data_IF_566520469270
#
_entry.id   IF_566520469270
#
_cell.length_a   1.000
_cell.length_b   1.000
_cell.length_c   1.000
_cell.angle_alpha   90.00
_cell.angle_beta   90.00
_cell.angle_gamma   90.00
#
_symmetry.space_group_name_H-M   'P 1'
#
loop_
_entity.id
_entity.type
_entity.pdbx_description
1 polymer ?
#
# COMPACT_ATOMS: atom_id res chain seq x y z
N UNK A 1 -0.08 -16.39 8.27
CA UNK A 1 0.79 -15.48 8.77
C UNK A 1 -0.27 -14.39 8.42
N UNK A 2 0.20 -13.48 9.71
CA UNK A 2 -0.88 -11.70 8.98
C UNK A 2 -0.32 -11.61 8.22
N UNK A 3 1.34 -11.76 7.99
CA UNK A 3 1.57 -10.77 6.77
C UNK A 3 0.98 -11.42 5.38
N UNK A 4 0.94 -13.19 4.85
CA UNK A 4 0.39 -13.68 3.82
C UNK A 4 -1.07 -12.80 3.73
N UNK A 5 -1.92 -13.02 4.53
CA UNK A 5 -3.46 -12.33 4.77
C UNK A 5 -3.44 -10.73 4.06
N UNK A 6 -2.85 -10.24 4.92
CA UNK A 6 -2.47 -8.81 4.29
C UNK A 6 -2.18 -8.64 2.36
N UNK A 7 -1.13 -9.64 2.20
CA UNK A 7 -1.26 -9.61 0.52
C UNK A 7 -2.04 -10.29 -0.11
N UNK A 8 -2.69 -11.36 0.20
CA UNK A 8 -3.88 -11.73 -0.30
C UNK A 8 -4.92 -10.82 -0.14
N UNK A 9 -5.51 -9.73 1.09
CA UNK A 9 -6.09 -8.62 0.93
C UNK A 9 -6.06 -7.69 -0.23
N UNK A 10 -4.59 -6.96 -0.24
CA UNK A 10 -4.27 -6.23 -1.16
C UNK A 10 -4.18 -6.77 -2.56
N UNK A 11 -4.18 -8.06 -3.04
CA UNK A 11 -4.57 -8.68 -4.27
C UNK A 11 -5.71 -8.27 -4.74
N UNK A 12 -6.39 -8.67 -3.60
CA UNK A 12 -7.88 -8.95 -3.99
C UNK A 12 -8.74 -7.44 -3.97
N UNK A 13 -7.71 -6.05 -3.43
CA UNK A 13 -8.47 -5.14 -3.48
C UNK A 13 -8.81 -4.50 -4.91
N UNK A 14 -8.40 -4.50 -5.77
CA UNK A 14 -8.79 -4.37 -7.48
C UNK A 14 -10.31 -4.64 -7.70
N UNK A 15 -10.45 -5.93 -7.58
CA UNK A 15 -11.79 -6.10 -7.33
C UNK A 15 -12.56 -5.45 -6.41
N UNK A 16 -12.48 -4.91 -5.73
CA UNK A 16 -13.43 -4.09 -4.78
C UNK A 16 -13.40 -3.08 -5.45
N UNK A 17 -12.14 -1.46 -5.78
CA UNK A 17 -12.71 -1.24 -6.72
C UNK A 17 -13.66 -1.11 -8.10
N UNK A 18 -13.37 -2.00 -9.09
CA UNK A 18 -13.68 -2.26 -9.91
C UNK A 18 -15.32 -2.67 -9.65
N UNK A 19 -15.81 -3.60 -8.31
CA UNK A 19 -16.92 -3.45 -8.54
C UNK A 19 -17.61 -1.94 -7.61
N UNK A 20 -16.57 -1.36 -7.44
CA UNK A 20 -17.38 0.10 -6.57
C UNK A 20 -17.65 1.18 -8.13
N UNK A 21 -16.78 0.72 -9.33
CA UNK A 21 -16.79 1.67 -10.11
C UNK A 21 -17.95 1.27 -10.84
N UNK A 22 -18.25 -0.06 -11.07
CA UNK A 22 -19.56 -0.66 -11.85
C UNK A 22 -20.85 -0.21 -11.56
N UNK A 23 -21.09 -0.25 -10.17
CA UNK A 23 -22.21 0.05 -9.14
C UNK A 23 -22.11 1.46 -9.07
N UNK A 24 -21.32 2.22 -9.21
CA UNK A 24 -21.24 3.98 -8.86
C UNK A 24 -21.17 4.64 -10.03
N UNK A 25 -20.67 4.31 -11.12
CA UNK A 25 -20.14 5.03 -12.22
C UNK A 25 -18.18 5.56 -12.07
N UNK A 26 -18.16 6.64 -12.48
CA UNK A 26 -16.51 7.03 -12.34
C UNK A 26 -16.18 7.78 -10.76
N UNK A 27 -15.59 7.80 -10.10
CA UNK A 27 -15.53 8.18 -8.81
C UNK A 27 -14.13 8.88 -8.93
N UNK A 28 -14.04 10.37 -9.01
CA UNK A 28 -12.80 10.80 -8.85
C UNK A 28 -11.39 10.17 -7.66
N UNK A 29 -10.50 10.27 -8.60
CA UNK A 29 -9.52 8.50 -7.55
C UNK A 29 -8.88 9.65 -6.24
N UNK A 30 -9.01 11.00 -6.02
CA UNK A 30 -8.19 11.97 -5.25
C UNK A 30 -9.36 11.48 -4.17
N UNK A 31 -10.69 11.90 -4.67
CA UNK A 31 -11.74 11.64 -3.77
C UNK A 31 -11.88 10.64 -3.13
N UNK A 32 -12.01 9.51 -3.74
CA UNK A 32 -11.83 8.10 -3.65
C UNK A 32 -11.20 8.15 -2.17
N UNK A 33 -9.82 8.13 -2.38
CA UNK A 33 -8.51 7.68 -1.74
C UNK A 33 -8.58 9.04 -0.42
N UNK A 34 -9.28 10.00 -0.17
CA UNK A 34 -9.39 10.69 1.02
C UNK A 34 -10.47 10.40 1.62
N UNK A 35 -11.78 9.83 0.89
CA UNK A 35 -12.62 8.72 1.90
C UNK A 35 -12.01 7.46 2.02
N UNK A 36 -11.41 7.04 1.44
CA UNK A 36 -10.56 5.68 2.13
C UNK A 36 -10.11 5.77 3.33
N UNK A 37 -9.07 6.89 3.63
CA UNK A 37 -8.26 7.12 4.22
C UNK A 37 -9.63 7.61 5.81
N UNK A 38 -10.25 8.22 5.63
CA UNK A 38 -11.27 8.94 6.24
C UNK A 38 -11.89 7.72 6.95
N UNK A 39 -12.43 6.88 6.27
CA UNK A 39 -12.80 6.00 6.64
C UNK A 39 -12.21 4.81 7.28
N UNK A 40 -10.94 4.25 6.83
CA UNK A 40 -9.97 3.85 7.52
C UNK A 40 -9.47 4.31 9.07
N UNK A 41 -9.66 5.09 9.03
CA UNK A 41 -9.37 6.18 10.49
C UNK A 41 -10.80 5.57 11.34
N UNK A 42 -11.59 5.48 10.95
CA UNK A 42 -12.93 5.43 11.89
C UNK A 42 -12.91 4.05 11.83
N UNK A 43 -12.52 3.04 11.36
CA UNK A 43 -12.29 2.14 11.11
C UNK A 43 -11.08 1.02 12.31
N UNK A 44 -10.48 1.81 12.39
CA UNK A 44 -9.13 1.90 13.25
C UNK A 44 -9.10 2.06 14.32
N UNK A 45 -10.24 3.55 14.97
CA UNK A 45 -10.70 3.70 15.90
C UNK A 45 -11.88 2.68 16.61
N UNK A 46 -12.64 2.30 15.62
CA UNK A 46 -13.83 1.34 16.78
C UNK A 46 -12.98 0.06 16.61
N UNK A 47 -11.99 -0.42 16.15
CA UNK A 47 -11.19 -1.58 16.46
C UNK A 47 -10.60 -1.25 18.03
N UNK A 48 -9.86 -0.10 17.89
CA UNK A 48 -9.01 0.72 19.28
C UNK A 48 -10.26 0.61 20.25
N UNK A 49 -11.13 0.58 20.46
CA UNK A 49 -12.32 1.50 21.23
C UNK A 49 -12.46 0.17 21.62
N UNK A 50 -12.83 -1.44 20.95
CA UNK A 50 -13.24 -2.50 20.97
C UNK A 50 -12.11 -3.26 22.08
N UNK A 51 -10.71 -2.89 22.03
CA UNK A 51 -9.43 -3.74 22.17
C UNK A 51 -9.33 -2.81 23.12
N UNK A 52 -9.86 -1.96 23.55
CA UNK A 52 -9.65 -0.75 24.95
C UNK A 52 -8.20 -0.53 25.39
N UNK A 53 -7.74 -0.11 23.43
CA UNK A 53 -6.49 0.67 23.56
C UNK A 53 -6.04 2.12 23.18
N UNK A 54 -7.48 2.96 22.77
CA UNK A 54 -7.70 4.10 22.35
C UNK A 54 -6.67 5.19 23.34
N UNK A 55 -6.62 5.17 25.19
CA UNK A 55 -5.60 5.82 25.82
C UNK A 55 -4.04 5.47 25.51
N UNK A 56 -3.68 4.92 24.61
CA UNK A 56 -2.42 3.73 24.14
C UNK A 56 -2.29 4.74 22.81
N UNK A 57 -3.50 4.76 21.96
CA UNK A 57 -3.06 5.73 20.82
C UNK A 57 -3.30 7.43 21.07
N UNK A 58 -3.19 8.08 22.42
CA UNK A 58 -3.37 8.89 22.26
C UNK A 58 -1.33 9.16 23.13
N UNK A 59 -1.26 8.32 23.81
CA UNK A 59 -0.06 8.63 24.46
C UNK A 59 1.29 8.23 23.12
N UNK A 60 0.80 7.70 22.17
CA UNK A 60 1.46 8.04 21.20
C UNK A 60 1.61 9.36 20.68
N UNK A 61 0.90 10.17 20.38
CA UNK A 61 0.79 11.46 20.26
C UNK A 61 1.52 12.44 21.53
N UNK A 62 1.40 12.19 22.46
CA UNK A 62 2.49 12.56 23.74
C UNK A 62 3.85 12.26 23.75
N UNK A 63 3.90 10.84 23.04
CA UNK A 63 5.58 10.72 22.90
C UNK A 63 6.17 10.95 21.91
N UNK A 64 7.16 12.03 22.08
CA UNK A 64 8.14 13.05 20.74
C UNK A 64 9.15 11.80 20.41
N UNK A 65 9.49 11.02 21.13
CA UNK A 65 10.03 9.81 20.71
C UNK A 65 10.18 8.90 19.08
N UNK A 66 8.30 8.16 19.62
CA UNK A 66 7.35 7.97 19.02
C UNK A 66 7.36 8.63 17.53
N UNK A 67 6.85 10.29 17.79
CA UNK A 67 6.17 10.40 16.86
C UNK A 67 7.33 11.18 15.82
N UNK A 68 8.89 11.44 16.46
CA UNK A 68 9.53 11.20 15.57
C UNK A 68 9.94 10.15 14.39
N UNK A 69 9.29 8.80 14.81
CA UNK A 69 9.76 7.65 14.21
C UNK A 69 7.99 7.30 12.86
N UNK A 70 6.98 7.57 13.08
CA UNK A 70 5.74 7.67 13.21
C UNK A 70 5.04 8.45 12.30
N UNK A 71 5.83 9.64 12.53
CA UNK A 71 5.71 11.31 11.51
C UNK A 71 6.45 11.01 10.03
N UNK A 72 7.20 10.20 9.91
CA UNK A 72 8.55 9.91 8.78
C UNK A 72 7.65 8.55 7.92
N UNK A 73 6.83 7.92 8.92
CA UNK A 73 6.25 6.47 8.40
C UNK A 73 5.04 6.79 7.85
N UNK A 74 4.43 7.98 8.14
CA UNK A 74 2.82 8.37 7.82
C UNK A 74 3.35 9.48 6.73
N UNK A 75 4.51 10.01 6.20
CA UNK A 75 4.35 10.89 5.37
C UNK A 75 5.50 9.94 3.86
N UNK A 76 5.89 9.08 4.29
CA UNK A 76 5.95 8.01 3.29
C UNK A 76 5.32 7.34 3.00
N UNK A 77 4.32 6.98 3.64
CA UNK A 77 3.20 5.83 2.96
C UNK A 77 2.19 7.02 2.06
N UNK A 78 1.73 8.27 2.66
CA UNK A 78 1.12 8.80 1.77
C UNK A 78 1.80 9.25 0.93
N UNK A 79 2.90 9.92 0.94
CA UNK A 79 3.72 10.27 -0.84
C UNK A 79 4.07 9.38 -1.30
N UNK A 80 4.12 7.71 -0.92
CA UNK A 80 3.85 6.96 -1.80
C UNK A 80 2.35 7.05 -2.29
N UNK A 81 1.47 6.84 -1.66
CA UNK A 81 0.41 6.72 -2.33
C UNK A 81 -0.54 8.06 -3.05
N UNK A 82 0.58 8.94 -2.99
CA UNK A 82 0.26 10.29 -3.52
C UNK A 82 0.90 10.39 -5.25
N UNK A 83 2.31 9.73 -4.68
CA UNK A 83 3.23 9.77 -6.19
C UNK A 83 2.64 8.42 -7.33
N UNK A 84 2.14 7.73 -6.72
CA UNK A 84 0.90 6.65 -7.27
C UNK A 84 0.10 6.88 -8.09
N UNK A 85 -0.72 7.71 -7.27
CA UNK A 85 -1.86 8.30 -8.32
C UNK A 85 -1.85 9.92 -9.12
N UNK A 86 -0.56 10.30 -9.03
CA UNK A 86 -0.16 11.42 -9.97
C UNK A 86 0.06 10.81 -10.91
N UNK A 87 1.30 9.87 -10.76
CA UNK A 87 1.43 8.91 -11.96
C UNK A 87 0.82 8.42 -12.70
N UNK A 88 -0.13 7.36 -12.38
CA UNK A 88 -1.33 6.86 -13.24
C UNK A 88 -2.71 7.70 -14.10
N UNK A 89 -2.55 9.45 -13.60
CA UNK A 89 -3.28 10.07 -13.94
C UNK A 89 -2.35 11.02 -14.71
N UNK A 90 -1.12 10.75 -14.75
CA UNK A 90 -0.42 11.33 -16.07
C UNK A 90 0.17 10.26 -16.68
N UNK A 91 -0.35 9.47 -16.94
CA UNK A 91 -0.02 8.14 -18.03
C UNK A 91 1.42 7.40 -17.61
N UNK A 92 1.73 7.07 -16.76
CA UNK A 92 2.88 6.52 -16.01
C UNK A 92 2.51 5.01 -15.47
N UNK A 93 1.50 4.31 -15.86
CA UNK A 93 0.81 3.14 -15.19
C UNK A 93 2.16 2.56 -15.09
N UNK A 94 2.94 2.05 -16.24
CA UNK A 94 3.93 1.09 -16.93
C UNK A 94 5.32 1.32 -15.02
N UNK A 95 5.75 2.34 -15.24
CA UNK A 95 6.58 2.97 -13.87
C UNK A 95 5.99 3.00 -12.81
N UNK A 96 4.67 2.87 -12.06
CA UNK A 96 3.79 2.39 -11.24
C UNK A 96 3.97 1.10 -10.93
N UNK A 97 3.92 0.34 -12.32
CA UNK A 97 3.71 -1.43 -12.33
C UNK A 97 5.24 -1.77 -11.75
N UNK A 98 6.61 -1.33 -12.48
CA UNK A 98 7.37 -1.92 -12.55
C UNK A 98 7.81 -1.01 -10.75
N UNK A 99 7.84 0.03 -9.83
CA UNK A 99 8.01 -0.12 -8.71
C UNK A 99 7.06 -1.17 -7.90
N UNK A 100 6.14 -1.77 -8.08
CA UNK A 100 5.73 -2.75 -7.39
C UNK A 100 6.38 -3.60 -7.49
N UNK A 101 7.00 -3.81 -8.47
CA UNK A 101 7.71 -5.25 -8.73
C UNK A 101 9.64 -5.15 -8.30
N UNK A 102 9.69 -3.64 -8.34
CA UNK A 102 11.09 -3.45 -7.71
C UNK A 102 10.93 -3.23 -6.05
N UNK A 103 9.74 -2.75 -5.41
CA UNK A 103 9.35 -2.37 -4.24
C UNK A 103 10.14 -4.03 -3.19
N UNK A 104 9.74 -4.80 -3.35
CA UNK A 104 9.78 -6.45 -2.44
C UNK A 104 11.66 -6.51 -2.23
N UNK A 105 12.35 -6.21 -3.62
CA UNK A 105 14.01 -6.24 -3.61
C UNK A 105 14.61 -5.20 -2.56
N UNK A 106 14.10 -3.99 -2.71
CA UNK A 106 14.55 -3.15 -2.07
C UNK A 106 14.19 -2.98 -0.52
N UNK A 107 12.73 -3.94 0.02
CA UNK A 107 12.58 -4.20 1.33
C UNK A 107 13.61 -5.32 2.01
N UNK A 108 13.51 -6.39 0.86
CA UNK A 108 14.58 -7.18 1.08
C UNK A 108 16.11 -7.00 0.79
N UNK A 109 16.76 -5.81 0.10
CA UNK A 109 17.53 -5.55 0.74
C UNK A 109 18.14 -4.46 1.48
N UNK A 110 16.82 -3.58 2.29
CA UNK A 110 17.28 -3.32 4.02
C UNK A 110 17.46 -4.35 4.71
N UNK A 111 15.73 -4.99 4.78
CA UNK A 111 16.45 -6.16 5.61
C UNK A 111 18.16 -6.58 5.71
N UNK A 112 18.38 -7.08 4.68
CA UNK A 112 19.68 -7.07 4.96
C UNK A 112 20.90 -6.40 5.33
N UNK A 113 20.72 -5.00 5.22
CA UNK A 113 21.57 -3.85 5.17
C UNK A 113 21.56 -3.45 6.60
N UNK A 114 20.23 -3.01 6.68
CA UNK A 114 19.86 -2.24 8.11
C UNK A 114 20.03 -3.24 9.12
N UNK A 115 19.12 -4.39 9.24
CA UNK A 115 18.75 -5.26 10.13
C UNK A 115 19.70 -6.57 10.16
N UNK A 116 20.42 -6.00 9.21
CA UNK A 116 21.81 -7.57 9.14
C UNK A 116 21.34 -9.07 8.72
N UNK A 117 20.17 -9.10 8.90
CA UNK A 117 19.20 -10.41 8.26
C UNK A 117 20.25 -11.40 7.31
N UNK A 118 20.46 -12.51 7.84
CA UNK A 118 21.34 -13.43 7.17
C UNK A 118 20.76 -14.13 5.75
N UNK A 119 21.29 -13.75 5.03
CA UNK A 119 20.76 -13.33 3.56
C UNK A 119 21.80 -15.73 2.95
N UNK A 120 20.93 -16.73 2.78
CA UNK A 120 21.18 -17.70 2.23
C UNK A 120 21.20 -17.51 0.77
N UNK A 121 22.43 -18.76 -0.01
CA UNK A 121 22.15 -18.72 -1.51
C UNK A 121 21.15 -18.57 -1.90
N UNK A 122 19.88 -19.14 -1.31
CA UNK A 122 18.71 -19.47 -2.05
C UNK A 122 17.84 -18.07 -2.10
N UNK A 123 17.92 -16.86 -1.30
CA UNK A 123 17.64 -15.88 -1.29
C UNK A 123 18.42 -15.11 -2.38
N UNK A 124 20.16 -14.89 -2.67
CA UNK A 124 20.56 -14.87 -3.46
C UNK A 124 20.28 -14.67 -4.77
N UNK A 125 19.53 -15.96 -5.03
CA UNK A 125 19.28 -16.70 -6.68
C UNK A 125 18.11 -15.90 -7.21
N UNK A 126 17.02 -15.97 -6.01
CA UNK A 126 15.98 -14.88 -6.19
C UNK A 126 16.01 -13.51 -6.21
N UNK A 127 17.21 -13.09 -5.95
CA UNK A 127 17.27 -11.55 -5.93
C UNK A 127 17.82 -11.39 -7.65
N UNK A 128 18.51 -12.30 -8.16
CA UNK A 128 18.78 -12.19 -8.97
C UNK A 128 18.06 -12.60 -10.07
N UNK A 129 17.44 -13.95 -10.26
CA UNK A 129 16.27 -13.71 -10.78
C UNK A 129 15.21 -12.92 -11.04
N UNK A 130 14.94 -12.06 -10.39
CA UNK A 130 13.93 -10.74 -9.98
C UNK A 130 15.00 -9.57 -10.87
N UNK A 131 16.14 -9.57 -10.40
CA UNK A 131 16.89 -8.23 -10.66
C UNK A 131 16.80 -8.46 -12.15
N UNK A 132 16.86 -9.91 -13.07
CA UNK A 132 17.07 -9.99 -14.25
C UNK A 132 15.58 -9.84 -15.17
N UNK A 133 14.51 -9.84 -14.41
CA UNK A 133 12.80 -9.41 -14.49
C UNK A 133 12.82 -8.23 -14.48
N UNK A 134 13.40 -7.63 -13.92
CA UNK A 134 13.28 -6.14 -13.84
C UNK A 134 13.92 -5.85 -15.27
N UNK A 135 15.36 -5.86 -15.39
CA UNK A 135 16.18 -5.36 -15.96
C UNK A 135 15.58 -5.62 -17.27
N UNK A 136 14.89 -6.73 -17.77
CA UNK A 136 14.02 -6.70 -19.13
C UNK A 136 13.29 -6.09 -19.23
N UNK A 137 12.68 -5.99 -17.87
CA UNK A 137 11.06 -5.18 -18.00
C UNK A 137 11.63 -3.19 -18.36
N UNK A 138 12.86 -3.64 -17.76
CA UNK A 138 13.02 -1.61 -17.58
C UNK A 138 13.99 -1.51 -19.35
N UNK A 139 14.14 -2.41 -19.87
CA UNK A 139 15.04 -2.11 -21.66
C UNK A 139 14.18 -1.04 -22.72
N UNK A 140 13.07 -1.18 -22.28
CA UNK A 140 12.53 -0.28 -23.08
C UNK A 140 11.86 1.55 -23.09
N UNK A 141 12.41 1.77 -21.27
CA UNK A 141 12.67 3.00 -21.13
C UNK A 141 13.55 3.81 -21.73
N UNK A 142 13.13 4.83 -21.85
CA UNK A 142 13.94 6.05 -22.64
C UNK A 142 14.78 6.69 -21.59
N UNK A 143 14.29 6.46 -20.48
CA UNK A 143 15.30 7.11 -19.35
C UNK A 143 14.61 6.52 -17.75
N UNK A 144 15.53 7.49 -17.05
CA UNK A 144 15.34 7.06 -15.57
C UNK A 144 14.11 6.58 -15.12
N UNK A 145 13.79 5.74 -14.33
CA UNK A 145 11.99 5.38 -14.56
C UNK A 145 12.16 5.98 -12.97
N UNK A 146 12.21 7.37 -12.52
CA UNK A 146 11.93 8.21 -11.13
C UNK A 146 10.91 7.53 -10.19
N UNK A 147 9.75 7.54 -10.91
CA UNK A 147 8.49 7.11 -10.09
C UNK A 147 8.34 5.79 -9.47
N UNK A 148 9.41 4.80 -10.60
CA UNK A 148 9.66 3.19 -10.27
C UNK A 148 10.14 3.55 -9.15
N UNK A 149 11.75 4.09 -8.46
CA UNK A 149 12.45 4.25 -8.01
C UNK A 149 11.87 4.98 -6.49
N UNK A 150 10.99 6.28 -6.88
CA UNK A 150 10.55 6.75 -5.55
C UNK A 150 9.57 5.92 -4.83
N UNK A 151 8.64 4.97 -5.72
CA UNK A 151 7.46 4.62 -4.90
C UNK A 151 8.59 3.03 -4.17
N UNK A 152 9.24 2.29 -4.64
CA UNK A 152 9.78 1.06 -3.95
C UNK A 152 10.72 2.04 -3.07
N UNK A 153 11.23 3.14 -3.02
CA UNK A 153 12.16 3.38 -1.77
C UNK A 153 11.31 4.29 -0.84
N UNK A 154 9.96 4.58 -0.99
CA UNK A 154 9.36 5.00 -0.26
C UNK A 154 8.51 4.17 0.74
N UNK A 155 7.86 2.92 0.15
CA UNK A 155 7.66 1.87 1.25
C UNK A 155 8.41 1.08 1.40
N UNK A 156 9.73 1.15 0.89
CA UNK A 156 10.58 -0.02 1.67
C UNK A 156 11.79 0.72 2.92
N UNK A 157 11.54 1.97 2.90
CA UNK A 157 11.98 2.70 4.11
C UNK A 157 10.68 2.67 5.41
N UNK A 158 9.90 2.69 4.63
CA UNK A 158 8.01 2.63 5.87
C UNK A 158 8.19 1.46 6.22
N UNK A 159 8.21 0.42 5.36
CA UNK A 159 8.65 -0.75 6.29
C UNK A 159 9.77 -1.30 7.19
N UNK A 160 10.40 -0.54 6.62
CA UNK A 160 11.64 -0.50 8.05
C UNK A 160 11.31 0.45 9.13
N UNK A 161 11.08 1.39 8.93
CA UNK A 161 10.29 2.25 9.97
C UNK A 161 9.67 1.48 11.02
N UNK A 162 8.96 0.61 10.43
CA UNK A 162 7.99 0.21 10.98
C UNK A 162 8.28 -1.27 11.48
N UNK A 163 9.16 -1.79 10.95
CA UNK A 163 9.76 -2.37 12.06
C UNK A 163 10.43 -2.41 12.92
N UNK A 164 11.48 -1.16 13.22
CA UNK A 164 11.90 -0.72 14.25
C UNK A 164 11.03 -0.21 15.53
N UNK A 165 9.69 0.29 14.97
CA UNK A 165 8.53 0.48 16.13
C UNK A 165 8.70 -0.59 17.11
N UNK A 166 8.42 -0.46 18.47
CA UNK A 166 8.30 -1.12 19.72
C UNK A 166 6.67 -1.10 20.47
N UNK A 167 6.22 -0.20 19.64
CA UNK A 167 4.70 0.29 19.87
C UNK A 167 3.63 -0.54 19.49
N UNK A 168 2.59 -1.03 20.12
CA UNK A 168 1.60 -2.20 19.39
C UNK A 168 1.17 -1.89 18.25
N UNK A 169 1.33 -3.04 17.37
CA UNK A 169 0.89 -2.18 15.81
C UNK A 169 -0.24 -1.82 15.13
N UNK A 170 -1.51 -2.38 15.98
CA UNK A 170 -2.68 -1.66 15.48
C UNK A 170 -2.53 -0.29 16.40
N UNK A 171 -2.41 -0.10 16.80
CA UNK A 171 -1.92 1.73 17.54
C UNK A 171 -1.52 2.25 16.83
N UNK A 172 0.00 1.94 16.21
CA UNK A 172 0.72 2.70 15.11
C UNK A 172 0.52 2.94 13.95
N UNK A 173 -0.51 1.74 13.12
CA UNK A 173 -1.38 2.13 12.06
C UNK A 173 -2.35 2.60 12.34
N UNK A 174 -2.93 3.21 13.56
CA UNK A 174 -4.29 3.91 13.56
C UNK A 174 -3.98 5.32 14.00
N UNK A 175 -2.43 5.22 14.26
CA UNK A 175 -1.86 6.83 14.48
C UNK A 175 -1.15 7.04 13.05
N UNK A 176 -0.78 6.29 12.20
CA UNK A 176 -0.30 7.14 10.68
C UNK A 176 -1.44 7.51 9.89
N UNK A 177 -2.71 6.35 10.30
CA UNK A 177 -3.46 6.83 9.18
C UNK A 177 -4.74 8.12 10.18
N UNK A 178 -4.46 8.36 11.11
CA UNK A 178 -5.51 9.83 12.01
C UNK A 178 -4.39 11.10 11.42
N UNK A 179 -2.88 10.65 11.25
CA UNK A 179 -2.31 11.70 10.98
C UNK A 179 -2.38 12.37 9.42
N UNK A 180 -2.97 11.24 8.39
CA UNK A 180 -3.37 11.79 6.90
C UNK A 180 -4.93 12.01 6.93
N UNK A 181 -6.02 12.04 7.91
CA UNK A 181 -6.68 12.20 8.18
C UNK A 181 -7.12 13.92 8.00
N UNK A 182 -6.50 14.65 8.08
CA UNK A 182 -6.70 16.37 8.13
C UNK A 182 -6.41 16.74 6.82
N UNK A 183 -5.15 15.75 5.95
CA UNK A 183 -5.00 16.51 4.92
C UNK A 183 -5.87 15.50 4.14
N UNK A 184 -6.55 14.56 4.04
CA UNK A 184 -7.80 14.13 3.63
C UNK A 184 -9.22 14.42 3.35
N UNK A 185 -9.38 15.56 4.68
CA UNK A 185 -10.24 16.00 5.09
C UNK A 185 -10.30 17.64 4.03
N UNK A 186 -9.04 18.10 4.23
CA UNK A 186 -8.51 19.26 3.28
C UNK A 186 -9.18 19.15 1.84
N UNK A 187 -8.83 17.98 1.25
CA UNK A 187 -9.22 17.27 -0.06
C UNK A 187 -10.77 16.79 -0.58
N UNK A 188 -11.40 16.81 0.33
CA UNK A 188 -12.69 16.62 0.70
C UNK A 188 -13.53 17.95 0.52
N UNK A 189 -13.14 19.17 1.29
CA UNK A 189 -13.27 20.61 1.77
C UNK A 189 -13.23 21.45 0.73
N UNK A 190 -12.06 21.47 -0.08
CA UNK A 190 -11.81 22.16 -1.18
C UNK A 190 -11.43 21.51 -2.17
N UNK A 191 -11.18 20.61 -2.64
CA UNK A 191 -11.45 20.01 -3.72
C UNK A 191 -12.81 18.75 -4.25
N UNK A 192 -13.73 19.66 -4.13
CA UNK A 192 -15.11 19.06 -4.72
C UNK A 192 -15.04 18.82 -5.92
N UNK A 193 -14.82 17.43 -6.18
CA UNK A 193 -14.16 17.20 -7.72
C UNK A 193 -15.39 16.64 -7.88
N UNK A 194 -16.05 17.48 -9.14
CA UNK A 194 -17.78 17.32 -9.19
C UNK A 194 -18.68 17.52 -8.73
N UNK A 195 -19.89 17.32 -9.55
CA UNK A 195 -21.41 17.35 -8.94
C UNK A 195 -21.75 16.58 -7.95
N UNK A 196 -21.01 15.59 -7.85
CA UNK A 196 -21.58 14.68 -6.64
C UNK A 196 -20.35 14.46 -5.34
N UNK A 197 -20.36 15.52 -5.18
CA UNK A 197 -20.00 16.00 -3.43
C UNK A 197 -20.77 14.72 -2.67
N UNK A 198 -20.39 14.78 -1.14
CA UNK A 198 -20.78 13.68 -0.18
C UNK A 198 -22.44 13.53 -0.23
N UNK A 199 -22.67 15.16 -0.35
CA UNK A 199 -24.45 14.88 -0.24
C UNK A 199 -24.96 14.64 -1.58
N UNK A 200 -24.91 14.83 -2.31
CA UNK A 200 -25.39 13.78 -3.62
C UNK A 200 -25.16 12.35 -4.21
N UNK A 201 -24.25 12.19 -2.94
CA UNK A 201 -23.91 10.36 -3.01
C UNK A 201 -25.63 9.54 -3.06
N UNK A 202 -25.37 8.17 -3.64
CA UNK A 202 -26.49 7.28 -3.36
C UNK A 202 -25.99 6.64 -2.08
N UNK A 203 -26.96 5.96 -1.26
CA UNK A 203 -26.66 5.25 -0.07
C UNK A 203 -25.85 3.76 -0.35
N UNK A 204 -26.46 3.33 -1.94
CA UNK A 204 -24.89 2.63 -1.87
C UNK A 204 -23.65 2.88 -2.00
N UNK A 205 -23.06 4.42 -2.76
CA UNK A 205 -22.12 4.82 -3.16
C UNK A 205 -21.27 5.14 -1.92
N UNK A 206 -22.56 5.51 -0.68
CA UNK A 206 -21.85 5.80 0.54
C UNK A 206 -21.28 4.69 1.10
N UNK A 207 -22.40 3.34 1.13
CA UNK A 207 -21.67 1.98 1.55
C UNK A 207 -20.43 1.44 1.33
N UNK A 208 -20.30 1.49 0.09
CA UNK A 208 -19.15 1.21 -0.81
C UNK A 208 -17.76 2.25 -0.28
N UNK A 209 -17.97 3.83 0.11
CA UNK A 209 -17.09 4.63 0.41
C UNK A 209 -16.68 3.75 1.82
N UNK A 210 -17.53 3.72 2.96
CA UNK A 210 -17.41 2.91 4.12
C UNK A 210 -16.78 1.67 3.66
N UNK A 211 -17.27 1.06 2.96
CA UNK A 211 -16.69 -0.50 2.88
C UNK A 211 -15.00 -0.13 2.39
N UNK A 212 -14.79 0.72 1.88
CA UNK A 212 -13.53 0.95 1.25
C UNK A 212 -12.51 1.41 2.55
N UNK A 213 -13.05 1.95 3.63
CA UNK A 213 -12.31 2.28 4.95
C UNK A 213 -11.52 0.41 5.68
N UNK A 214 -12.49 0.10 5.44
CA UNK A 214 -12.41 -1.28 6.19
C UNK A 214 -11.03 -1.92 4.96
N UNK A 215 -11.11 -2.15 3.35
CA UNK A 215 -10.99 -2.99 2.43
C UNK A 215 -9.67 -2.21 2.67
N UNK A 216 -9.26 -1.25 3.16
CA UNK A 216 -7.88 -0.36 3.43
C UNK A 216 -7.16 -0.75 4.24
N UNK A 217 -7.73 -0.08 5.38
CA UNK A 217 -7.03 -0.22 6.79
C UNK A 217 -6.92 -1.88 7.39
N UNK A 218 -7.80 -2.45 7.44
CA UNK A 218 -7.46 -4.36 7.55
C UNK A 218 -5.97 -4.80 7.24
N UNK A 219 -6.31 -4.45 5.86
CA UNK A 219 -4.59 -5.32 4.96
C UNK A 219 -3.26 -4.21 5.93
N UNK A 220 -3.03 -2.68 6.19
CA UNK A 220 -2.64 -2.62 6.98
C UNK A 220 -2.34 -3.09 8.12
N UNK A 221 -3.25 -3.14 9.22
CA UNK A 221 -3.37 -3.61 10.15
C UNK A 221 -2.65 -4.79 10.14
N UNK A 222 -3.02 -6.09 9.22
CA UNK A 222 -2.41 -6.90 9.32
C UNK A 222 -0.48 -6.61 8.85
N UNK A 223 -0.18 -6.22 7.76
CA UNK A 223 0.95 -5.74 7.82
C UNK A 223 1.71 -4.99 8.62
N UNK A 224 1.41 -4.38 9.29
CA UNK A 224 2.13 -3.69 10.97
C UNK A 224 2.25 -5.22 11.75
N UNK A 225 1.20 -5.99 11.54
CA UNK A 225 1.73 -6.92 12.99
C UNK A 225 2.71 -8.12 12.20
N UNK A 226 2.62 -8.17 10.76
CA UNK A 226 3.72 -9.00 9.90
C UNK A 226 4.57 -8.80 10.20
N UNK A 227 4.71 -7.45 9.67
CA UNK A 227 6.56 -6.90 9.53
C UNK A 227 7.01 -7.07 10.87
N UNK A 228 6.48 -6.84 12.12
CA UNK A 228 7.00 -6.95 13.54
C UNK A 228 7.42 -8.23 13.69
N UNK A 229 6.86 -9.50 13.16
CA UNK A 229 6.95 -10.47 13.39
C UNK A 229 7.80 -11.55 12.48
N UNK A 230 8.28 -10.92 11.29
CA UNK A 230 8.77 -11.78 10.51
C UNK A 230 10.23 -10.68 9.90
N UNK A 231 11.16 -11.78 9.24
CA UNK A 231 12.25 -10.89 8.54
C UNK A 231 11.98 -10.38 7.88
N UNK A 232 12.53 -8.70 7.47
CA UNK A 232 11.98 -8.04 6.56
C UNK A 232 12.62 -8.70 5.41
N UNK A 233 13.61 -9.56 4.82
CA UNK A 233 13.52 -10.36 4.24
C UNK A 233 12.34 -10.75 3.29
N UNK A 234 11.72 -11.54 4.33
CA UNK A 234 10.51 -12.43 4.18
C UNK A 234 9.20 -11.78 3.70
N UNK A 235 9.38 -10.95 4.61
CA UNK A 235 8.26 -9.83 3.93
C UNK A 235 8.22 -8.92 2.64
N UNK A 236 9.93 -8.95 2.19
CA UNK A 236 9.79 -8.57 0.90
C UNK A 236 10.00 -9.72 -0.48
N UNK A 237 9.50 -10.87 0.03
CA UNK A 237 8.90 -12.13 -1.03
C UNK A 237 7.14 -12.09 -0.96
N UNK A 238 7.19 -12.14 0.41
CA UNK A 238 5.59 -12.05 0.68
C UNK A 238 4.99 -11.14 -0.16
N UNK A 239 5.28 -10.27 -0.87
CA UNK A 239 4.70 -8.53 -1.73
C UNK A 239 4.32 -9.09 -2.46
N UNK A 240 4.99 -10.63 -3.07
CA UNK A 240 4.37 -11.09 -4.44
C UNK A 240 3.16 -11.34 -4.90
N UNK A 241 3.00 -11.66 -3.63
CA UNK A 241 1.51 -12.35 -3.56
C UNK A 241 0.82 -11.20 -4.05
N UNK A 242 0.79 -9.83 -3.60
CA UNK A 242 -0.14 -9.12 -4.12
C UNK A 242 -0.26 -9.01 -5.48
N UNK A 243 0.85 -8.66 -6.09
CA UNK A 243 0.47 -8.63 -8.23
C UNK A 243 0.34 -9.59 -8.71
N UNK A 244 0.78 -10.73 -8.45
CA UNK A 244 0.66 -12.18 -8.67
C UNK A 244 -1.52 -12.37 -8.33
N UNK A 245 -1.80 -11.84 -7.39
CA UNK A 245 -3.36 -12.04 -7.48
C UNK A 245 -3.87 -10.96 -8.30
N UNK A 246 -3.11 -9.66 -8.63
CA UNK A 246 -3.82 -8.82 -9.28
C UNK A 246 -3.92 -9.16 -10.80
N UNK A 247 -2.87 -9.99 -11.29
CA UNK A 247 -3.42 -10.59 -12.69
C UNK A 247 -4.90 -11.44 -12.91
N UNK A 248 -4.50 -12.44 -11.80
CA UNK A 248 -5.61 -13.35 -11.94
C UNK A 248 -6.87 -12.21 -11.61
N UNK A 249 -7.25 -11.22 -10.60
CA UNK A 249 -8.25 -10.21 -10.77
C UNK A 249 -8.03 -9.33 -12.21
N UNK A 250 -7.25 -9.31 -13.04
CA UNK A 250 -7.11 -8.67 -14.26
C UNK A 250 -7.71 -9.61 -15.26
N UNK A 251 -7.55 -10.73 -14.99
CA UNK A 251 -8.08 -11.52 -15.94
C UNK A 251 -9.43 -11.91 -15.92
N UNK A 252 -10.19 -11.79 -14.16
CA UNK A 252 -11.33 -11.43 -14.48
C UNK A 252 -11.99 -10.36 -14.68
N UNK A 253 -11.47 -9.17 -14.78
CA UNK A 253 -12.23 -8.22 -14.74
C UNK A 253 -11.76 -7.92 -16.40
N UNK A 254 -11.57 -8.96 -17.34
CA UNK A 254 -11.74 -8.87 -18.23
C UNK A 254 -10.76 -8.12 -19.23
N UNK A 255 -9.82 -7.94 -18.71
CA UNK A 255 -7.83 -7.00 -19.26
C UNK A 255 -7.37 -8.32 -20.10
N UNK A 256 -6.78 -8.22 -20.88
CA UNK A 256 -6.10 -8.80 -22.36
C UNK A 256 -4.77 -9.02 -21.02
N UNK A 257 -4.46 -10.48 -21.06
CA UNK A 257 -3.56 -11.09 -20.84
C UNK A 257 -2.54 -10.88 -21.91
N UNK A 258 -1.33 -10.21 -22.22
CA UNK A 258 -0.32 -9.92 -23.41
C UNK A 258 0.59 -11.01 -22.92
N UNK A 259 1.06 -11.77 -24.24
CA UNK A 259 2.48 -12.59 -24.06
C UNK A 259 3.85 -11.85 -22.71
N UNK A 260 3.84 -10.56 -22.80
CA UNK A 260 4.89 -9.74 -22.26
C UNK A 260 4.84 -9.57 -20.66
N UNK A 261 3.11 -9.54 -20.41
CA UNK A 261 3.49 -9.71 -19.58
C UNK A 261 3.15 -10.93 -18.72
N UNK A 262 2.99 -12.09 -19.16
CA UNK A 262 2.80 -13.33 -18.92
C UNK A 262 4.72 -13.67 -18.89
N UNK A 263 5.33 -13.39 -19.66
CA UNK A 263 6.63 -13.53 -19.58
C UNK A 263 7.51 -12.73 -18.61
N UNK A 264 7.28 -11.89 -18.58
CA UNK A 264 7.55 -10.82 -16.85
C UNK A 264 6.60 -11.62 -15.82
N UNK A 265 5.88 -12.36 -15.61
CA UNK A 265 5.42 -12.87 -14.62
C UNK A 265 6.08 -14.25 -14.32
N UNK A 266 6.55 -15.28 -15.72
CA UNK A 266 7.90 -16.62 -15.26
C UNK A 266 8.43 -15.78 -14.43
N UNK A 267 9.52 -14.76 -14.65
CA UNK A 267 10.54 -14.81 -14.31
C UNK A 267 10.00 -14.25 -12.68
N UNK A 268 9.24 -13.56 -12.48
CA UNK A 268 9.04 -13.05 -10.77
C UNK A 268 8.50 -14.42 -10.27
N UNK A 269 8.00 -15.54 -10.47
CA UNK A 269 7.96 -16.11 -9.76
C UNK A 269 9.24 -17.39 -9.38
#
# INVERSE_FOLDING_TARGET
SAMAVCFLLWGFQPLYWFLCTNLCGQIDTFFLMACRIVWAAVCCLCILKVQGKLPRLWAVFRDKQVLKREIPASVLLFGDWMVYLWAVQNGRVLECSLGYYIQPLVVFALGALIFKEKMSWRHSVIIAIVVVGIVLSTSGFGGVPYVTIALALMFAVYAAIKKSLTIDSIVSTSAEILMMVPVALLFILFFRMGDDGMGGMTVLKQLLMIGGGVVTGLPMVFYAIGVRHLPLMTTGICQYISPSLGIVCGAIMGEALTREKLVSFLFIW
#
